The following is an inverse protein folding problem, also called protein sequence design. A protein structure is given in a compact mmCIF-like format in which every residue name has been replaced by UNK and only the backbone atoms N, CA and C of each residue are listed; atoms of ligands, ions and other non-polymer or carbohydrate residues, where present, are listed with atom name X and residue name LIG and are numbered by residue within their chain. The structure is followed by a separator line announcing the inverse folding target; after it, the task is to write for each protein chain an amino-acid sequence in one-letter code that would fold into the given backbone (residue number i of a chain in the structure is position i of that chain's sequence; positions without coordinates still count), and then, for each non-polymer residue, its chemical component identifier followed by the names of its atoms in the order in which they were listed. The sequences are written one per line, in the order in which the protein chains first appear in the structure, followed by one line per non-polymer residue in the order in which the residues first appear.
data_IF_286462613678
#
_entry.id   IF_286462613678
#
_cell.length_a   1.000
_cell.length_b   1.000
_cell.length_c   1.000
_cell.angle_alpha   90.00
_cell.angle_beta   90.00
_cell.angle_gamma   90.00
#
_symmetry.space_group_name_H-M   'P 1'
#
loop_
_entity.id
_entity.type
_entity.pdbx_description
1 polymer ?
#
# COMPACT_ATOMS: atom_id res chain seq x y z
N UNK A 1 27.87 5.99 -18.15
CA UNK A 1 28.04 5.82 -16.72
C UNK A 1 27.50 6.59 -15.83
N UNK A 2 26.55 5.93 -14.98
CA UNK A 2 25.50 6.43 -14.26
C UNK A 2 26.04 6.62 -12.82
N UNK A 3 26.53 7.57 -12.12
CA UNK A 3 26.75 7.88 -11.20
C UNK A 3 25.77 7.10 -10.05
N UNK A 4 25.63 6.39 -9.34
CA UNK A 4 24.94 5.45 -8.31
C UNK A 4 25.30 6.37 -7.36
N UNK A 5 23.88 7.38 -7.02
CA UNK A 5 23.86 8.14 -5.59
C UNK A 5 24.08 7.46 -4.73
N UNK A 6 25.23 7.72 -3.82
CA UNK A 6 24.97 7.03 -2.41
C UNK A 6 23.84 7.16 -1.47
N UNK A 7 23.15 5.72 -0.95
CA UNK A 7 21.91 6.27 -0.38
C UNK A 7 22.37 6.83 1.01
N UNK A 8 21.33 8.13 1.01
CA UNK A 8 21.63 8.62 2.62
C UNK A 8 21.51 7.57 3.47
N UNK A 9 22.14 8.41 4.35
CA UNK A 9 22.14 7.34 6.38
C UNK A 9 20.98 6.97 6.42
N UNK A 10 19.56 7.77 6.21
CA UNK A 10 18.24 7.31 6.74
C UNK A 10 17.97 5.89 5.89
N UNK A 11 18.01 5.73 4.61
CA UNK A 11 17.78 5.40 3.67
C UNK A 11 18.75 3.55 4.14
N UNK A 12 19.98 4.38 4.21
CA UNK A 12 20.99 2.70 4.82
C UNK A 12 20.36 2.14 5.91
N UNK A 13 20.31 3.17 7.13
CA UNK A 13 19.45 2.28 8.31
C UNK A 13 18.01 1.90 8.10
N UNK A 14 17.18 2.39 7.16
CA UNK A 14 15.89 1.59 6.72
C UNK A 14 16.24 -0.15 6.14
N UNK A 15 17.17 0.39 5.16
CA UNK A 15 17.36 -1.11 4.32
C UNK A 15 18.11 -1.96 5.29
N UNK A 16 19.16 -1.12 6.41
CA UNK A 16 19.51 -2.36 7.74
C UNK A 16 18.36 -3.09 8.95
N UNK A 17 17.52 -1.88 8.96
CA UNK A 17 16.27 -2.74 9.67
C UNK A 17 15.68 -3.71 9.04
N UNK A 18 15.32 -3.54 7.76
CA UNK A 18 15.27 -4.48 7.08
C UNK A 18 15.35 -5.98 6.65
N UNK A 19 16.86 -5.70 6.81
CA UNK A 19 17.89 -7.16 6.57
C UNK A 19 17.86 -7.61 7.34
N UNK A 20 17.90 -7.09 8.84
CA UNK A 20 18.72 -7.51 10.12
C UNK A 20 17.24 -7.51 11.35
N UNK A 21 16.17 -7.21 11.06
CA UNK A 21 15.00 -6.81 11.99
C UNK A 21 15.62 -5.81 12.78
N UNK A 22 14.87 -5.66 14.43
CA UNK A 22 15.16 -5.08 15.26
C UNK A 22 16.75 -4.84 15.49
N UNK A 23 17.25 -3.24 15.71
CA UNK A 23 18.51 -3.04 16.01
C UNK A 23 18.36 -2.21 17.31
N UNK A 24 19.43 -1.77 18.07
CA UNK A 24 19.64 -1.36 19.31
C UNK A 24 20.40 0.40 18.06
N UNK A 25 20.77 1.31 18.96
CA UNK A 25 21.18 2.43 18.36
C UNK A 25 22.88 2.42 17.98
N UNK A 26 23.41 1.74 19.18
CA UNK A 26 24.90 1.43 19.07
C UNK A 26 25.27 0.70 17.50
N UNK A 27 24.63 -0.96 17.53
CA UNK A 27 24.80 -1.64 16.72
C UNK A 27 24.75 -0.73 15.38
N UNK A 28 23.10 -0.45 15.26
CA UNK A 28 23.20 0.65 14.09
C UNK A 28 24.30 2.04 13.88
N UNK A 29 24.82 2.70 14.67
CA UNK A 29 25.84 3.29 14.63
C UNK A 29 27.00 2.73 13.96
N UNK A 30 27.59 1.61 14.44
CA UNK A 30 29.02 1.08 14.24
C UNK A 30 28.61 0.32 13.12
N UNK A 31 27.70 -0.04 12.29
CA UNK A 31 27.24 -0.48 11.07
C UNK A 31 27.55 0.61 10.41
N UNK A 32 27.04 1.71 10.82
CA UNK A 32 26.92 3.13 9.65
C UNK A 32 28.41 4.04 9.83
N UNK A 33 29.11 3.81 10.67
CA UNK A 33 30.41 4.10 11.06
C UNK A 33 29.94 5.76 11.69
N UNK A 34 28.90 5.78 12.19
CA UNK A 34 28.60 7.60 12.49
C UNK A 34 28.69 7.29 14.26
N UNK A 35 28.69 8.23 15.66
CA UNK A 35 28.07 8.32 16.42
C UNK A 35 26.83 8.21 16.54
N UNK A 36 26.88 7.16 17.59
CA UNK A 36 25.19 6.89 18.48
C UNK A 36 24.31 8.37 18.58
N UNK A 37 25.02 9.57 18.84
CA UNK A 37 23.90 10.60 19.18
C UNK A 37 24.12 10.97 17.58
N UNK A 38 24.29 11.16 16.51
CA UNK A 38 24.10 11.21 15.33
C UNK A 38 23.13 10.27 14.68
N UNK A 39 23.27 8.46 15.11
CA UNK A 39 22.28 7.66 14.80
C UNK A 39 20.64 8.05 15.69
N UNK A 40 21.12 8.35 16.77
CA UNK A 40 19.89 8.50 17.56
C UNK A 40 19.24 10.03 17.34
N UNK A 41 19.39 10.51 16.65
CA UNK A 41 19.19 11.77 15.49
C UNK A 41 18.20 11.49 14.49
N UNK A 42 19.05 10.40 13.49
CA UNK A 42 18.55 9.90 12.78
C UNK A 42 16.81 9.41 12.88
N UNK A 43 17.44 8.34 13.81
CA UNK A 43 15.89 7.30 14.51
C UNK A 43 14.99 8.60 14.81
N UNK A 44 15.10 9.22 15.40
CA UNK A 44 14.01 10.17 15.77
C UNK A 44 13.42 10.81 14.90
N UNK A 45 14.13 11.63 14.44
CA UNK A 45 13.83 12.20 12.73
C UNK A 45 12.75 10.81 11.68
N UNK A 46 13.12 9.78 11.67
CA UNK A 46 12.54 8.77 11.12
C UNK A 46 11.39 8.43 11.89
N UNK A 47 11.03 8.47 13.59
CA UNK A 47 10.13 8.37 13.78
C UNK A 47 8.87 9.15 13.70
N UNK A 48 9.78 10.57 13.59
CA UNK A 48 8.50 11.52 13.45
C UNK A 48 7.89 10.85 12.35
N UNK A 49 8.69 10.77 11.41
CA UNK A 49 8.15 10.75 9.89
C UNK A 49 7.14 9.18 9.81
N UNK A 50 6.79 8.45 10.72
CA UNK A 50 6.36 7.65 11.25
C UNK A 50 6.51 6.00 10.45
N UNK A 51 8.49 5.82 10.11
CA UNK A 51 8.65 5.43 9.75
C UNK A 51 9.68 4.38 10.40
N UNK A 52 10.10 4.35 11.33
CA UNK A 52 10.25 3.33 12.34
C UNK A 52 9.49 3.86 13.34
N UNK A 53 9.58 2.34 14.69
CA UNK A 53 9.09 2.77 16.05
C UNK A 53 10.13 2.28 16.87
N UNK A 54 10.27 2.14 18.26
CA UNK A 54 11.10 1.90 18.98
C UNK A 54 10.10 1.07 20.83
N UNK A 55 10.72 -0.17 20.71
CA UNK A 55 10.36 -1.36 21.99
C UNK A 55 11.36 -0.55 22.99
N UNK A 56 11.35 -0.98 24.38
CA UNK A 56 11.69 -0.84 25.27
C UNK A 56 12.48 -2.22 26.00
N UNK A 57 13.27 -2.77 25.45
CA UNK A 57 14.08 -4.46 26.26
C UNK A 57 13.85 -4.26 27.52
N UNK A 58 13.93 -4.83 28.36
CA UNK A 58 14.23 -4.79 29.71
C UNK A 58 15.02 -6.20 30.28
N UNK A 59 15.83 -7.14 28.74
CA UNK A 59 16.38 -8.41 29.06
C UNK A 59 17.67 -7.91 29.19
N UNK A 60 18.31 -8.31 30.99
CA UNK A 60 19.07 -8.04 31.70
C UNK A 60 19.61 -6.70 32.51
N UNK A 61 20.43 -7.12 33.79
CA UNK A 61 21.12 -6.04 34.10
C UNK A 61 22.06 -4.84 33.55
N UNK A 62 21.05 -4.29 33.35
CA UNK A 62 21.92 -2.88 32.39
C UNK A 62 20.49 -1.83 32.32
N UNK A 63 21.22 -0.74 32.31
CA UNK A 63 20.05 0.29 31.39
C UNK A 63 19.22 0.38 30.47
N UNK A 64 17.57 0.13 30.48
CA UNK A 64 16.70 -0.51 29.16
C UNK A 64 17.80 0.11 27.53
N UNK A 65 17.61 -1.01 26.96
CA UNK A 65 17.63 -0.06 25.66
C UNK A 65 16.67 0.31 24.63
N UNK A 66 16.31 0.77 23.32
CA UNK A 66 15.19 0.88 22.75
C UNK A 66 16.05 0.17 21.31
N UNK A 67 15.01 -1.21 21.38
CA UNK A 67 15.50 -1.85 20.44
C UNK A 67 14.26 -1.04 18.74
N UNK A 68 14.72 -0.32 17.63
CA UNK A 68 13.90 -0.09 16.57
C UNK A 68 14.03 -1.00 15.74
N UNK A 69 12.74 -0.88 15.06
CA UNK A 69 12.28 -1.56 13.81
C UNK A 69 11.25 -1.03 12.59
N UNK A 70 11.49 -1.44 11.75
CA UNK A 70 10.93 -1.01 10.92
C UNK A 70 8.96 -1.00 11.32
N UNK A 71 8.22 0.17 10.79
CA UNK A 71 7.21 0.27 10.73
C UNK A 71 6.22 -0.34 9.40
N UNK A 72 5.18 -0.50 9.29
CA UNK A 72 4.46 -0.77 8.29
C UNK A 72 4.84 0.14 7.00
N UNK A 73 4.72 1.81 7.69
CA UNK A 73 4.68 2.52 6.47
C UNK A 73 6.39 3.00 6.20
N UNK A 74 7.35 2.30 7.02
CA UNK A 74 8.62 2.08 6.92
C UNK A 74 9.09 0.79 5.86
N UNK A 75 8.33 0.00 5.88
CA UNK A 75 8.47 -1.35 5.09
C UNK A 75 7.95 -0.56 3.41
N UNK A 76 7.14 0.26 3.41
CA UNK A 76 6.18 0.49 2.18
C UNK A 76 7.08 1.44 1.78
N UNK A 77 8.38 1.69 2.19
CA UNK A 77 9.16 2.87 1.39
C UNK A 77 10.43 1.70 0.56
N UNK A 78 10.27 0.14 0.44
CA UNK A 78 11.02 -1.05 -0.20
C UNK A 78 10.00 -1.18 -1.49
N UNK A 79 10.54 -1.78 -2.84
CA UNK A 79 9.79 -2.57 -3.55
C UNK A 79 9.30 -3.53 -2.87
N UNK A 80 7.84 -4.02 -2.80
CA UNK A 80 8.05 -5.42 -2.33
C UNK A 80 7.63 -6.61 -3.35
N UNK A 81 7.96 -6.29 -4.67
CA UNK A 81 7.97 -7.15 -5.89
C UNK A 81 6.29 -7.65 -6.58
N UNK A 82 5.95 -7.42 -5.41
CA UNK A 82 4.33 -7.66 -5.78
C UNK A 82 3.05 -7.41 -7.01
N UNK A 83 3.61 -6.12 -7.17
CA UNK A 83 3.52 -5.88 -8.64
C UNK A 83 3.69 -6.65 -10.02
N UNK A 84 5.03 -6.77 -9.73
CA UNK A 84 5.64 -7.98 -10.89
C UNK A 84 5.17 -8.85 -10.77
N UNK A 85 5.24 -9.43 -9.38
CA UNK A 85 4.31 -10.71 -9.26
C UNK A 85 2.92 -10.92 -9.94
N UNK A 86 1.92 -10.63 -9.41
CA UNK A 86 1.19 -9.74 -10.45
C UNK A 86 0.55 -9.86 -11.95
N UNK A 87 1.66 -8.84 -12.15
CA UNK A 87 2.36 -9.12 -14.38
C UNK A 87 2.47 -9.91 -14.60
N UNK A 88 3.29 -10.84 -14.15
CA UNK A 88 4.08 -12.03 -14.24
C UNK A 88 2.84 -13.41 -14.51
N UNK A 89 1.78 -13.26 -13.35
CA UNK A 89 0.92 -14.26 -13.22
C UNK A 89 0.15 -13.86 -14.57
N UNK A 90 -0.63 -12.76 -14.54
CA UNK A 90 -1.58 -12.07 -15.59
C UNK A 90 -0.95 -12.76 -16.87
N UNK A 91 0.12 -12.67 -17.09
CA UNK A 91 0.41 -12.48 -18.45
C UNK A 91 0.58 -14.74 -18.79
N UNK A 92 0.86 -14.95 -17.84
CA UNK A 92 1.14 -16.80 -17.53
C UNK A 92 -0.56 -17.02 -17.81
N UNK A 93 -1.45 -16.38 -16.98
CA UNK A 93 -2.76 -16.78 -17.15
C UNK A 93 -3.34 -16.50 -18.14
N UNK A 94 -3.15 -15.23 -19.00
CA UNK A 94 -3.46 -14.68 -20.02
C UNK A 94 -2.93 -15.77 -21.44
N UNK A 95 -1.60 -16.44 -21.39
CA UNK A 95 -0.88 -17.42 -22.33
C UNK A 95 -1.51 -18.63 -22.36
N UNK A 96 -2.11 -19.27 -21.51
CA UNK A 96 -2.42 -20.55 -20.78
C UNK A 96 -4.08 -20.64 -21.18
N UNK A 97 -4.92 -19.62 -20.98
CA UNK A 97 -5.96 -19.84 -21.01
C UNK A 97 -6.62 -19.39 -22.87
N UNK A 98 -8.19 -19.70 -22.82
CA UNK A 98 -8.80 -18.88 -23.74
C UNK A 98 -9.01 -18.12 -23.48
N UNK A 99 -8.98 -16.53 -24.69
CA UNK A 99 -9.36 -15.30 -24.15
C UNK A 99 -10.91 -15.50 -23.30
N UNK A 100 -11.89 -16.00 -23.49
CA UNK A 100 -13.23 -16.16 -22.80
C UNK A 100 -12.85 -16.10 -21.44
N UNK A 101 -12.33 -17.44 -21.23
CA UNK A 101 -11.80 -17.97 -20.00
C UNK A 101 -11.19 -17.38 -19.05
N UNK A 102 -10.18 -16.47 -19.50
CA UNK A 102 -9.37 -15.69 -19.31
C UNK A 102 -10.35 -14.17 -18.80
N UNK A 103 -10.76 -14.14 -20.12
CA UNK A 103 -12.31 -12.46 -19.17
C UNK A 103 -13.45 -12.68 -18.17
N UNK A 104 -13.87 -13.97 -18.45
CA UNK A 104 -14.58 -14.63 -17.16
C UNK A 104 -14.19 -14.49 -15.51
N UNK A 105 -12.56 -15.52 -15.72
CA UNK A 105 -11.54 -15.17 -14.40
C UNK A 105 -11.59 -14.24 -13.78
N UNK A 106 -11.33 -12.92 -15.06
CA UNK A 106 -11.18 -11.48 -14.19
C UNK A 106 -12.31 -10.47 -13.85
N UNK A 107 -13.58 -11.33 -14.59
CA UNK A 107 -14.72 -10.80 -13.90
C UNK A 107 -15.13 -11.39 -12.64
N UNK A 108 -14.96 -12.64 -12.72
CA UNK A 108 -15.05 -13.48 -11.26
C UNK A 108 -14.49 -12.99 -10.40
N UNK A 109 -13.34 -12.30 -10.29
CA UNK A 109 -12.59 -11.81 -9.53
C UNK A 109 -12.96 -10.04 -8.70
N UNK A 110 -13.70 -9.52 -9.88
CA UNK A 110 -14.41 -7.98 -9.77
C UNK A 110 -15.70 -8.34 -8.76
N UNK A 111 -16.08 -9.52 -9.46
CA UNK A 111 -17.74 -9.49 -8.95
C UNK A 111 -17.86 -9.98 -7.29
N UNK A 112 -16.50 -10.94 -7.26
CA UNK A 112 -16.26 -11.73 -5.80
C UNK A 112 -15.50 -10.03 -4.79
N UNK A 113 -15.04 -9.06 -4.85
CA UNK A 113 -14.63 -8.04 -4.66
C UNK A 113 -15.98 -7.05 -4.19
N UNK A 114 -16.26 -7.05 -5.40
CA UNK A 114 -17.73 -5.91 -4.96
C UNK A 114 -18.70 -6.66 -4.19
N UNK A 115 -19.02 -8.11 -3.70
CA UNK A 115 -19.11 -8.43 -2.54
C UNK A 115 -18.97 -8.32 -1.58
N UNK A 116 -17.51 -8.45 -1.52
CA UNK A 116 -16.63 -8.16 -0.37
C UNK A 116 -17.09 -6.84 0.17
N UNK A 117 -17.47 -5.60 -0.53
CA UNK A 117 -17.48 -4.58 -0.54
C UNK A 117 -18.54 -4.36 0.16
N UNK A 118 -20.05 -5.00 -0.22
CA UNK A 118 -20.86 -4.79 -0.28
C UNK A 118 -21.69 -5.41 1.24
N UNK A 119 -20.99 -6.60 1.85
CA UNK A 119 -20.66 -7.25 2.62
C UNK A 119 -20.48 -5.81 3.95
N UNK A 120 -19.46 -4.97 3.18
CA UNK A 120 -18.94 -3.93 4.52
C UNK A 120 -19.40 -2.74 4.82
N UNK A 121 -20.56 -2.62 3.38
CA UNK A 121 -21.14 -1.72 2.90
C UNK A 121 -22.53 -1.19 3.92
N UNK A 122 -22.93 -2.87 4.00
CA UNK A 122 -24.51 -3.06 4.41
C UNK A 122 -25.54 -1.76 3.90
N UNK A 123 -26.66 -1.82 4.45
CA UNK A 123 -27.91 -1.71 4.07
C UNK A 123 -28.09 0.09 4.47
N UNK A 124 -26.74 0.96 4.68
CA UNK A 124 -26.58 2.16 5.03
C UNK A 124 -27.22 3.15 3.79
N UNK A 125 -27.64 4.36 4.09
CA UNK A 125 -27.76 5.73 2.81
C UNK A 125 -27.02 5.66 2.04
N UNK A 126 -27.44 6.22 0.87
CA UNK A 126 -26.17 5.59 -0.64
C UNK A 126 -24.87 6.67 -0.11
N UNK A 127 -25.37 8.19 0.52
CA UNK A 127 -24.15 8.93 0.94
C UNK A 127 -23.29 8.23 1.96
N UNK A 128 -23.50 7.57 2.57
CA UNK A 128 -22.80 6.85 3.67
C UNK A 128 -22.06 5.59 3.32
N UNK A 129 -22.92 5.28 1.83
CA UNK A 129 -22.32 3.98 1.38
C UNK A 129 -20.99 4.68 0.46
N UNK A 130 -21.77 5.45 -0.21
CA UNK A 130 -20.44 6.20 -1.51
C UNK A 130 -19.08 6.48 -0.28
N UNK A 131 -19.25 6.78 0.99
CA UNK A 131 -18.68 7.67 2.08
C UNK A 131 -17.61 6.44 1.97
N UNK A 132 -17.72 5.75 2.79
CA UNK A 132 -17.22 4.26 3.11
C UNK A 132 -16.25 3.05 1.70
N UNK A 133 -17.21 3.24 0.95
CA UNK A 133 -16.29 2.77 -0.19
C UNK A 133 -15.13 3.58 -0.91
N UNK A 134 -15.39 4.64 -0.49
CA UNK A 134 -13.83 5.74 -0.79
C UNK A 134 -12.85 5.51 0.00
N UNK A 135 -13.33 5.04 1.36
CA UNK A 135 -12.56 4.68 2.67
C UNK A 135 -12.02 3.64 2.24
N UNK A 136 -12.10 2.43 2.08
CA UNK A 136 -12.00 0.98 1.45
C UNK A 136 -11.14 0.95 0.09
N UNK A 137 -11.32 1.91 -0.73
CA UNK A 137 -10.76 2.05 -1.91
C UNK A 137 -9.11 2.51 -1.50
N UNK A 138 -9.46 3.56 -0.13
CA UNK A 138 -8.44 4.19 0.37
C UNK A 138 -7.13 3.44 0.82
N UNK A 139 -8.09 2.25 1.62
CA UNK A 139 -7.25 1.33 2.58
C UNK A 139 -6.83 0.42 1.35
N UNK A 140 -6.69 0.48 -0.07
CA UNK A 140 -5.90 -0.49 -0.80
C UNK A 140 -5.10 0.24 -1.81
N UNK A 141 -5.06 1.60 -1.43
CA UNK A 141 -3.80 2.26 -2.21
C UNK A 141 -4.45 3.27 -2.99
N UNK A 142 -5.81 3.39 -3.27
CA UNK A 142 -6.01 4.54 -4.29
C UNK A 142 -6.29 5.69 -3.51
N UNK A 143 -6.17 6.46 -4.23
CA UNK A 143 -7.05 7.93 -3.95
C UNK A 143 -7.98 8.70 -4.27
N UNK A 144 -8.75 8.27 -3.92
CA UNK A 144 -10.78 8.30 -4.03
C UNK A 144 -11.42 9.27 -3.34
N UNK A 145 -12.23 10.34 -4.05
CA UNK A 145 -12.42 11.44 -3.40
C UNK A 145 -13.91 11.33 -3.81
N UNK A 146 -15.02 11.52 -2.90
CA UNK A 146 -16.22 11.59 -3.39
C UNK A 146 -17.16 12.95 -2.76
N UNK A 147 -17.70 13.00 -3.93
CA UNK A 147 -18.82 14.65 -3.40
C UNK A 147 -19.79 14.52 -4.39
N UNK A 148 -20.54 14.95 -3.80
CA UNK A 148 -21.95 15.62 -4.12
C UNK A 148 -21.55 16.97 -5.42
N UNK A 149 -22.13 16.67 -6.73
CA UNK A 149 -22.29 17.34 -7.58
C UNK A 149 -23.04 18.91 -7.40
N UNK A 150 -22.74 19.50 -8.06
CA UNK A 150 -23.28 21.36 -7.95
C UNK A 150 -24.90 21.20 -7.85
N UNK A 151 -25.61 20.52 -8.73
CA UNK A 151 -26.91 19.91 -9.04
C UNK A 151 -27.54 19.78 -7.67
N UNK A 152 -26.72 18.93 -6.23
CA UNK A 152 -27.00 18.34 -5.36
C UNK A 152 -27.67 17.31 -5.54
N UNK A 153 -27.64 16.49 -6.75
CA UNK A 153 -28.72 15.09 -6.81
C UNK A 153 -27.57 14.13 -7.66
N UNK A 154 -26.61 14.34 -7.56
CA UNK A 154 -25.41 13.14 -8.47
C UNK A 154 -24.36 13.11 -7.61
N UNK A 155 -23.46 12.39 -7.52
CA UNK A 155 -22.60 11.76 -6.72
C UNK A 155 -21.57 11.41 -7.61
N UNK A 156 -20.67 12.33 -7.23
CA UNK A 156 -19.19 11.86 -7.99
C UNK A 156 -17.75 11.30 -7.17
N UNK A 157 -17.40 10.01 -7.94
CA UNK A 157 -16.62 9.19 -7.28
C UNK A 157 -15.58 9.18 -7.66
N UNK A 158 -14.46 9.83 -7.58
CA UNK A 158 -13.58 9.85 -8.88
C UNK A 158 -12.04 9.04 -7.99
N UNK A 159 -10.82 8.60 -8.58
CA UNK A 159 -9.75 8.13 -8.31
C UNK A 159 -8.94 9.20 -9.01
N UNK A 160 -8.07 9.50 -7.96
CA UNK A 160 -7.08 10.65 -8.64
C UNK A 160 -5.63 9.61 -8.99
N UNK A 161 -5.71 8.65 -8.39
CA UNK A 161 -4.61 8.09 -8.33
C UNK A 161 -4.84 5.82 -8.16
N UNK A 162 -4.55 5.33 -9.14
CA UNK A 162 -5.09 4.30 -9.50
C UNK A 162 -4.04 3.19 -8.78
N UNK A 163 -4.35 2.49 -8.08
CA UNK A 163 -3.25 1.56 -6.80
C UNK A 163 -2.73 0.51 -8.02
N UNK A 164 -3.40 0.12 -9.08
CA UNK A 164 -2.81 -0.81 -10.28
C UNK A 164 -3.18 -0.35 -11.25
N UNK A 165 -2.17 0.78 -11.28
CA UNK A 165 -2.41 1.41 -13.13
C UNK A 165 -1.15 0.90 -13.53
N UNK A 166 -0.29 0.36 -13.09
CA UNK A 166 0.99 -0.30 -14.35
C UNK A 166 0.23 -1.43 -14.93
N UNK A 167 -0.76 -2.56 -13.70
CA UNK A 167 -1.07 -3.71 -14.41
C UNK A 167 -2.26 -3.37 -15.41
N UNK A 168 -2.88 -2.02 -15.55
CA UNK A 168 -3.76 -1.49 -16.51
C UNK A 168 -3.29 -0.96 -17.46
N UNK A 169 -2.15 -0.84 -17.51
CA UNK A 169 -0.88 -0.10 -18.36
C UNK A 169 -0.85 -1.58 -19.36
N UNK A 170 -0.70 -2.89 -19.12
CA UNK A 170 -0.12 -3.82 -19.36
C UNK A 170 -1.42 -4.50 -19.97
N UNK A 171 -2.52 -4.47 -18.79
CA UNK A 171 -3.78 -4.73 -19.10
C UNK A 171 -5.41 -4.20 -18.93
N UNK A 172 -5.10 -3.28 -20.36
CA UNK A 172 -5.97 -2.27 -20.36
C UNK A 172 -7.89 -2.89 -19.92
N UNK A 173 -7.58 -4.10 -20.20
CA UNK A 173 -9.41 -5.04 -19.38
C UNK A 173 -9.80 -4.69 -18.02
N UNK A 174 -8.65 -4.50 -17.13
CA UNK A 174 -8.75 -4.51 -15.68
C UNK A 174 -8.90 -2.95 -15.73
N UNK A 175 -9.18 -1.50 -16.43
CA UNK A 175 -9.92 -0.61 -16.02
C UNK A 175 -11.52 -1.38 -16.60
N UNK A 176 -11.85 -2.14 -17.34
CA UNK A 176 -13.52 -2.40 -17.16
C UNK A 176 -13.90 -3.24 -16.26
N UNK A 177 -12.88 -4.00 -15.75
CA UNK A 177 -13.33 -5.07 -14.80
C UNK A 177 -13.48 -3.74 -12.83
N UNK A 178 -12.22 -2.95 -13.14
CA UNK A 178 -12.55 -1.42 -12.30
C UNK A 178 -13.96 -1.32 -11.95
N UNK A 179 -14.32 -0.85 -13.32
CA UNK A 179 -15.62 0.09 -13.57
C UNK A 179 -16.60 -1.10 -13.25
N UNK A 180 -16.73 -2.60 -13.46
CA UNK A 180 -17.32 -3.52 -13.01
C UNK A 180 -17.92 -3.42 -11.46
N UNK A 181 -16.66 -3.28 -11.10
CA UNK A 181 -16.16 -3.95 -9.17
C UNK A 181 -17.09 -2.53 -9.06
N UNK A 182 -16.86 -1.67 -9.28
CA UNK A 182 -17.40 -0.27 -8.80
C UNK A 182 -19.34 -0.10 -9.19
N UNK A 183 -19.98 -0.73 -9.82
CA UNK A 183 -21.42 -0.80 -10.48
C UNK A 183 -22.22 -1.81 -9.16
N UNK A 184 -21.18 -3.01 -9.65
CA UNK A 184 -22.03 -3.92 -8.62
C UNK A 184 -21.63 -3.60 -7.20
N UNK A 185 -20.82 -2.92 -6.75
CA UNK A 185 -20.90 -2.36 -5.24
C UNK A 185 -21.94 -1.35 -4.67
N UNK A 186 -22.25 -0.58 -5.71
CA UNK A 186 -23.38 0.16 -5.39
C UNK A 186 -24.29 0.04 -6.58
N UNK A 187 -25.23 -0.83 -6.45
CA UNK A 187 -25.85 -0.95 -8.10
C UNK A 187 -27.02 -0.02 -8.30
N UNK A 188 -27.28 0.71 -6.50
CA UNK A 188 -28.81 1.91 -7.57
C UNK A 188 -27.77 2.82 -8.17
N UNK A 189 -26.35 3.31 -8.19
CA UNK A 189 -25.66 4.04 -9.15
C UNK A 189 -25.69 3.43 -10.29
N UNK A 190 -25.82 5.01 -11.68
CA UNK A 190 -25.54 4.45 -12.62
C UNK A 190 -24.12 5.29 -13.28
#
# INVERSE_FOLDING_TARGET
MSASAQPSTRDAVLALLLERGEMDACDLAETQQISVQAMRRHLRALADDGLVASSTSSSGPGRPSNRWFLTEGGRERFPDGSGGFALGLLDSLRSSLPEDAFQELLKRQAEGKAQQYRLQLGDAPLEDRLHQLARLRREEGYVTVCSLDEDGHSWNLQEAHCSVQRIAEEFPTICDQELLLIRRTVPDCQ
#
